data_IF_413514164519
#
_entry.id   IF_413514164519
#
_cell.length_a   1.000
_cell.length_b   1.000
_cell.length_c   1.000
_cell.angle_alpha   90.00
_cell.angle_beta   90.00
_cell.angle_gamma   90.00
#
_symmetry.space_group_name_H-M   'P 1'
#
loop_
_entity.id
_entity.type
_entity.pdbx_description
1 polymer ?
#
# COMPACT_ATOMS: atom_id res chain seq x y z
N UNK A 1 68.06 -50.16 27.17
CA UNK A 1 68.68 -49.87 26.24
C UNK A 1 66.92 -49.88 25.42
N UNK A 2 66.49 -48.65 24.18
CA UNK A 2 66.12 -48.36 23.32
C UNK A 2 64.21 -48.25 23.73
N UNK A 3 63.81 -47.38 23.86
CA UNK A 3 63.85 -46.15 22.44
C UNK A 3 62.36 -45.20 23.34
N UNK A 4 62.41 -43.98 23.23
CA UNK A 4 61.74 -43.19 23.58
C UNK A 4 60.52 -43.08 22.22
N UNK A 5 59.80 -43.34 22.16
CA UNK A 5 58.37 -43.27 21.33
C UNK A 5 57.08 -42.11 21.51
N UNK A 6 57.21 -40.69 21.32
CA UNK A 6 56.30 -40.07 20.64
C UNK A 6 55.14 -41.08 20.73
N UNK A 7 53.87 -39.96 21.41
CA UNK A 7 53.26 -38.99 20.42
C UNK A 7 52.35 -38.36 21.59
N UNK A 8 53.02 -36.70 21.01
CA UNK A 8 52.83 -35.65 21.60
C UNK A 8 51.22 -35.18 21.21
N UNK A 9 50.50 -35.12 22.54
CA UNK A 9 49.60 -33.95 22.63
C UNK A 9 48.72 -33.31 21.46
N UNK A 10 48.22 -33.97 20.62
CA UNK A 10 47.83 -33.71 19.38
C UNK A 10 45.83 -34.59 19.34
N UNK A 11 45.20 -33.11 18.78
CA UNK A 11 44.18 -34.20 18.97
C UNK A 11 43.28 -33.94 20.32
N UNK A 12 42.71 -33.12 20.78
CA UNK A 12 41.62 -33.03 21.48
C UNK A 12 41.45 -31.47 22.11
N UNK A 13 41.15 -30.31 21.05
CA UNK A 13 40.53 -29.44 20.80
C UNK A 13 39.81 -29.16 19.29
N UNK A 14 38.54 -30.42 19.20
CA UNK A 14 37.84 -30.26 17.84
C UNK A 14 36.68 -29.03 18.28
N UNK A 15 36.52 -28.24 19.03
CA UNK A 15 35.70 -27.80 19.79
C UNK A 15 36.00 -26.29 19.67
N UNK A 16 35.59 -25.55 19.09
CA UNK A 16 35.80 -23.71 19.13
C UNK A 16 36.91 -23.06 18.45
N UNK A 17 37.36 -23.07 17.39
CA UNK A 17 38.02 -22.26 16.36
C UNK A 17 37.86 -22.36 15.30
N UNK A 18 37.60 -21.10 14.43
CA UNK A 18 37.82 -21.18 13.10
C UNK A 18 36.98 -21.11 12.12
N UNK A 19 35.84 -20.59 12.02
CA UNK A 19 35.19 -19.89 11.07
C UNK A 19 35.47 -18.49 10.29
N UNK A 20 36.81 -18.88 10.38
CA UNK A 20 37.39 -17.08 10.02
C UNK A 20 38.68 -17.85 9.13
N UNK A 21 38.22 -18.08 7.77
CA UNK A 21 38.39 -17.80 6.20
C UNK A 21 37.74 -16.56 5.63
N UNK A 22 37.88 -15.51 5.52
CA UNK A 22 38.99 -15.03 4.49
C UNK A 22 39.50 -13.75 4.72
N UNK A 23 40.61 -13.85 5.81
CA UNK A 23 41.14 -12.69 5.53
C UNK A 23 42.37 -12.44 4.50
N UNK A 24 42.10 -11.99 3.41
CA UNK A 24 42.78 -11.55 2.24
C UNK A 24 43.18 -9.68 2.59
N UNK A 25 44.33 -9.53 3.23
CA UNK A 25 45.17 -8.63 2.98
C UNK A 25 44.81 -7.10 2.31
N UNK A 26 44.65 -6.35 3.74
CA UNK A 26 44.41 -4.94 3.71
C UNK A 26 45.90 -4.50 4.09
N UNK A 27 46.84 -4.37 3.06
CA UNK A 27 47.81 -3.83 2.82
C UNK A 27 47.86 -2.46 3.78
N UNK A 28 48.76 -1.39 3.94
CA UNK A 28 48.73 -0.36 4.71
C UNK A 28 48.85 0.55 3.82
N UNK A 29 47.38 1.14 3.56
CA UNK A 29 46.94 2.64 2.62
C UNK A 29 46.63 3.66 3.75
N UNK A 30 47.91 4.24 4.05
CA UNK A 30 47.32 5.59 4.78
C UNK A 30 46.85 6.70 3.82
N UNK A 31 45.72 7.45 3.75
CA UNK A 31 45.26 8.08 2.91
C UNK A 31 43.93 8.51 2.96
N UNK A 32 43.72 10.09 3.30
CA UNK A 32 43.15 10.63 4.81
C UNK A 32 42.10 10.80 3.24
N UNK A 33 40.58 10.44 3.67
CA UNK A 33 39.50 10.65 2.52
C UNK A 33 38.72 11.23 2.98
N UNK A 34 38.87 12.03 1.90
CA UNK A 34 38.29 13.55 2.48
C UNK A 34 36.36 13.48 2.53
N UNK A 35 35.85 14.06 3.07
CA UNK A 35 34.19 14.46 3.24
C UNK A 35 33.85 13.94 2.23
N UNK A 36 33.77 12.57 1.96
CA UNK A 36 33.09 11.84 0.89
C UNK A 36 31.47 11.63 1.09
N UNK A 37 30.56 12.32 0.62
CA UNK A 37 29.04 12.73 -0.09
C UNK A 37 28.42 11.25 0.44
N UNK A 38 27.82 11.39 1.71
CA UNK A 38 26.82 10.95 1.67
C UNK A 38 25.34 10.75 1.08
N UNK A 39 25.68 10.46 -0.60
CA UNK A 39 24.08 10.92 -0.93
C UNK A 39 23.53 9.64 -1.34
N UNK A 40 22.41 9.97 0.30
CA UNK A 40 21.40 9.46 0.47
C UNK A 40 20.36 9.86 -1.00
N UNK A 41 20.49 8.49 -1.70
CA UNK A 41 19.54 8.59 -2.60
C UNK A 41 17.76 8.39 -1.99
N UNK A 42 17.52 9.27 -2.04
CA UNK A 42 16.06 9.44 -2.11
C UNK A 42 15.32 8.39 -2.97
N UNK A 43 15.08 7.55 -2.53
CA UNK A 43 13.98 6.36 -3.84
C UNK A 43 12.71 6.95 -3.37
N UNK A 44 12.18 7.56 -4.21
CA UNK A 44 10.58 7.86 -4.29
C UNK A 44 10.11 6.61 -4.49
N UNK A 45 9.41 5.85 -3.36
CA UNK A 45 8.78 4.90 -3.29
C UNK A 45 7.34 5.68 -3.99
N UNK A 46 6.65 5.48 -5.55
CA UNK A 46 5.29 5.62 -5.56
C UNK A 46 4.56 5.23 -4.58
N UNK A 47 4.07 6.24 -4.21
CA UNK A 47 2.61 5.93 -2.83
C UNK A 47 1.63 5.27 -3.81
N UNK A 48 1.18 4.00 -3.82
CA UNK A 48 0.08 3.28 -4.19
C UNK A 48 -0.88 3.80 -3.57
N UNK A 49 -2.03 4.57 -4.08
CA UNK A 49 -3.34 4.58 -3.17
C UNK A 49 -3.93 3.45 -2.48
N UNK A 50 -4.66 3.25 -1.62
CA UNK A 50 -5.25 2.55 -0.67
C UNK A 50 -6.27 1.95 -1.36
N UNK A 51 -7.08 0.77 -1.10
CA UNK A 51 -7.85 0.12 -1.99
C UNK A 51 -9.53 -0.35 -0.72
N UNK A 52 -9.89 0.02 -1.57
CA UNK A 52 -11.27 -0.14 -0.28
C UNK A 52 -12.95 -1.30 -1.54
N UNK A 53 -13.16 -1.18 -0.37
CA UNK A 53 -14.73 -2.03 -0.77
C UNK A 53 -16.01 -1.59 0.35
N UNK A 54 -17.05 -1.21 -0.95
CA UNK A 54 -18.51 -0.99 -0.38
C UNK A 54 -19.36 -2.16 -0.99
N UNK A 55 -20.01 -2.79 -0.41
CA UNK A 55 -21.44 -3.66 -0.67
C UNK A 55 -22.59 -3.23 0.31
N UNK A 56 -23.51 -3.79 -0.30
CA UNK A 56 -25.14 -3.19 0.33
C UNK A 56 -25.25 -4.21 1.79
N UNK A 57 -24.58 -5.65 2.37
CA UNK A 57 -24.64 -5.94 2.58
C UNK A 57 -23.24 -5.31 3.95
N UNK A 58 -22.52 -4.58 3.66
CA UNK A 58 -21.88 -4.05 4.05
C UNK A 58 -22.09 -2.98 5.55
N UNK A 59 -21.37 -2.19 6.23
CA UNK A 59 -21.23 -1.48 7.74
C UNK A 59 -20.50 0.02 7.36
N UNK A 60 -20.71 0.82 7.72
CA UNK A 60 -20.09 2.74 7.64
C UNK A 60 -18.95 2.20 8.63
N UNK A 61 -19.40 1.67 9.63
CA UNK A 61 -18.47 1.71 10.77
C UNK A 61 -17.40 0.32 10.73
N UNK A 62 -17.44 -0.50 9.35
CA UNK A 62 -15.79 -1.20 9.21
C UNK A 62 -14.98 -0.48 8.46
N UNK A 63 -13.80 -1.06 8.74
CA UNK A 63 -12.69 -0.75 7.97
C UNK A 63 -12.48 -0.27 6.64
N UNK A 64 -14.11 -0.83 5.85
CA UNK A 64 -13.85 -0.52 4.06
C UNK A 64 -13.10 -1.98 3.62
N UNK A 65 -12.57 -3.05 4.24
CA UNK A 65 -11.77 -3.89 3.52
C UNK A 65 -12.71 -4.97 2.79
N UNK A 66 -12.23 -5.49 2.08
CA UNK A 66 -13.32 -6.79 1.14
C UNK A 66 -13.85 -7.70 2.14
N UNK A 67 -13.25 -8.03 3.27
CA UNK A 67 -13.95 -8.87 3.92
C UNK A 67 -14.58 -8.14 5.10
N UNK A 68 -14.59 -6.97 5.28
CA UNK A 68 -15.35 -6.08 5.91
C UNK A 68 -15.61 -4.38 5.28
N UNK A 69 -16.58 -4.61 4.42
CA UNK A 69 -16.77 -3.49 3.56
C UNK A 69 -17.60 -2.24 3.84
N UNK A 70 -17.51 -0.92 3.57
CA UNK A 70 -18.41 -0.36 3.76
C UNK A 70 -20.06 -0.38 3.79
N UNK A 71 -21.10 0.03 3.80
CA UNK A 71 -22.51 -0.14 3.42
C UNK A 71 -22.73 0.70 2.54
N UNK A 72 -22.18 1.92 2.21
CA UNK A 72 -22.23 3.43 1.15
C UNK A 72 -21.49 3.96 0.44
N UNK A 73 -21.83 4.21 -0.53
CA UNK A 73 -20.42 5.11 -1.62
C UNK A 73 -20.32 6.38 -0.96
N UNK A 74 -21.18 6.96 -0.23
CA UNK A 74 -21.03 8.13 0.52
C UNK A 74 -19.83 7.93 1.25
N UNK A 75 -20.10 6.94 2.04
CA UNK A 75 -19.07 6.49 3.28
C UNK A 75 -17.49 6.41 2.49
N UNK A 76 -17.56 6.20 1.28
CA UNK A 76 -16.34 6.00 0.32
C UNK A 76 -16.02 7.70 -0.32
N UNK A 77 -16.74 8.21 -0.74
CA UNK A 77 -16.66 9.60 -0.89
C UNK A 77 -16.39 10.62 -0.04
N UNK A 78 -16.66 10.12 1.43
CA UNK A 78 -15.77 10.98 2.55
C UNK A 78 -14.56 10.58 2.90
N UNK A 79 -14.26 9.79 2.20
CA UNK A 79 -12.97 8.72 3.00
C UNK A 79 -11.87 8.83 2.10
N UNK A 80 -11.86 8.59 0.84
CA UNK A 80 -10.93 8.69 0.12
C UNK A 80 -10.35 10.11 -0.11
N UNK A 81 -8.57 9.56 -0.42
CA UNK A 81 -7.69 10.32 -0.90
C UNK A 81 -7.46 10.06 -1.85
N UNK A 82 -6.48 11.25 -2.40
CA UNK A 82 -5.65 11.52 -3.66
C UNK A 82 -4.48 9.54 -3.70
N UNK A 83 -5.48 9.20 -4.67
CA UNK A 83 -5.01 7.49 -5.36
C UNK A 83 -5.47 6.74 -5.42
N UNK A 84 -6.48 7.01 -4.10
CA UNK A 84 -7.44 5.83 -3.40
C UNK A 84 -8.14 5.12 -4.69
N UNK A 85 -9.01 3.72 -4.43
CA UNK A 85 -9.77 2.96 -5.18
C UNK A 85 -10.52 2.71 -4.50
N UNK A 86 -11.96 2.81 -4.92
CA UNK A 86 -13.05 1.73 -4.16
C UNK A 86 -13.93 0.75 -5.11
N UNK A 87 -13.99 -0.56 -4.94
CA UNK A 87 -14.72 -1.53 -5.44
C UNK A 87 -16.16 -1.23 -4.82
N UNK A 88 -17.17 -1.39 -5.73
CA UNK A 88 -18.43 -1.21 -5.13
C UNK A 88 -19.08 -2.39 -5.67
N UNK A 89 -19.20 -3.39 -4.37
CA UNK A 89 -19.72 -4.82 -5.41
C UNK A 89 -21.37 -4.31 -5.79
N UNK A 90 -21.99 -5.58 -6.42
CA UNK A 90 -23.08 -6.08 -7.15
C UNK A 90 -24.19 -5.24 -6.28
N UNK A 91 -25.11 -4.36 -6.67
CA UNK A 91 -26.35 -3.76 -5.57
C UNK A 91 -27.07 -2.49 -6.31
N UNK A 92 -28.40 -2.05 -5.79
CA UNK A 92 -28.65 -0.95 -5.77
C UNK A 92 -28.11 0.03 -5.07
N UNK A 93 -27.92 1.24 -4.51
CA UNK A 93 -27.48 2.26 -4.05
C UNK A 93 -28.55 3.46 -4.18
N UNK A 94 -29.17 3.85 -3.16
CA UNK A 94 -30.18 4.30 -3.41
C UNK A 94 -29.51 5.87 -2.07
N UNK A 95 -29.07 6.24 -2.40
CA UNK A 95 -28.18 7.50 -2.25
C UNK A 95 -27.59 8.69 -2.88
N UNK A 96 -27.27 9.96 -2.36
CA UNK A 96 -26.38 11.03 -3.46
C UNK A 96 -25.00 10.74 -3.00
N UNK A 97 -24.19 10.93 -3.86
CA UNK A 97 -22.58 10.85 -3.53
C UNK A 97 -21.98 12.15 -3.71
N UNK A 98 -21.68 12.66 -2.65
CA UNK A 98 -20.91 14.06 -2.67
C UNK A 98 -18.98 14.02 -2.34
N UNK A 99 -18.38 13.46 -3.19
CA UNK A 99 -16.72 13.46 -2.87
C UNK A 99 -16.00 14.77 -2.14
N UNK A 100 -15.91 14.64 -1.21
CA UNK A 100 -15.13 15.60 0.04
C UNK A 100 -13.50 15.71 -0.52
N UNK A 101 -13.09 14.99 -1.02
CA UNK A 101 -11.45 15.28 -1.27
C UNK A 101 -11.78 15.72 -3.44
N UNK A 102 -10.20 15.96 -3.35
CA UNK A 102 -9.69 15.72 -4.52
C UNK A 102 -8.43 14.86 -4.67
N UNK A 103 -8.27 14.31 -6.27
CA UNK A 103 -6.99 14.05 -6.66
C UNK A 103 -6.42 14.71 -7.27
N UNK A 104 -5.08 14.23 -7.44
CA UNK A 104 -3.75 14.70 -8.03
C UNK A 104 -3.45 14.57 -9.45
N UNK A 105 -2.68 15.31 -10.06
CA UNK A 105 -2.15 14.76 -11.58
C UNK A 105 -1.55 13.15 -11.31
N UNK A 106 -2.04 12.07 -11.84
CA UNK A 106 -1.50 11.05 -11.88
C UNK A 106 -2.09 9.64 -10.58
N UNK A 107 -2.93 10.79 -9.81
CA UNK A 107 -3.31 10.14 -8.59
C UNK A 107 -4.87 10.59 -8.20
N UNK A 108 -5.52 9.77 -9.49
CA UNK A 108 -6.69 10.07 -9.24
C UNK A 108 -7.72 9.38 -8.11
N UNK A 109 -8.74 10.16 -7.44
CA UNK A 109 -9.93 8.89 -6.57
C UNK A 109 -10.64 8.39 -7.57
N UNK A 110 -10.84 6.89 -7.36
CA UNK A 110 -11.42 6.61 -8.15
C UNK A 110 -12.55 5.36 -7.37
N UNK A 111 -13.70 5.43 -8.38
CA UNK A 111 -15.19 4.88 -7.72
C UNK A 111 -15.15 3.70 -8.80
N UNK A 112 -15.28 2.68 -8.74
CA UNK A 112 -15.38 1.43 -9.67
C UNK A 112 -16.24 0.49 -9.37
N UNK A 113 -16.53 -0.20 -10.34
CA UNK A 113 -17.51 -1.29 -10.04
C UNK A 113 -16.66 -2.37 -9.82
N UNK A 114 -17.04 -3.36 -8.42
CA UNK A 114 -16.20 -4.53 -8.57
C UNK A 114 -15.74 -5.26 -10.43
N UNK A 115 -14.70 -6.18 -10.40
CA UNK A 115 -14.87 -6.50 -11.59
C UNK A 115 -16.11 -8.05 -11.84
N UNK A 116 -16.82 -7.12 -12.99
CA UNK A 116 -17.86 -8.44 -13.60
C UNK A 116 -19.40 -8.24 -12.77
N UNK A 117 -19.54 -7.33 -11.24
CA UNK A 117 -20.71 -6.94 -11.06
C UNK A 117 -21.42 -5.72 -11.77
N UNK A 118 -22.51 -5.83 -11.53
CA UNK A 118 -23.55 -4.66 -11.88
C UNK A 118 -23.40 -3.70 -11.12
N UNK A 119 -23.97 -2.52 -10.76
CA UNK A 119 -23.65 -1.80 -9.84
C UNK A 119 -24.54 -0.49 -10.44
N UNK A 120 -25.52 -0.21 -9.21
CA UNK A 120 -26.88 0.75 -9.94
C UNK A 120 -26.85 1.95 -8.84
N UNK A 121 -26.55 3.06 -8.74
CA UNK A 121 -26.99 4.17 -8.41
C UNK A 121 -28.04 4.50 -9.02
N UNK A 122 -29.44 4.42 -7.76
CA UNK A 122 -30.37 4.78 -7.49
C UNK A 122 -31.14 6.11 -7.07
N UNK A 123 -31.69 6.44 -8.13
CA UNK A 123 -32.36 7.97 -7.76
C UNK A 123 -33.72 7.66 -6.74
N UNK A 124 -34.81 6.61 -6.25
CA UNK A 124 -35.88 6.89 -5.94
C UNK A 124 -35.87 7.48 -5.10
N UNK A 125 -37.06 8.13 -4.47
CA UNK A 125 -37.45 8.82 -3.63
C UNK A 125 -35.91 10.31 -3.28
N UNK A 126 -35.03 10.51 -4.08
CA UNK A 126 -34.08 11.02 -3.94
C UNK A 126 -34.59 12.85 -4.78
N UNK A 127 -35.07 13.80 -4.59
CA UNK A 127 -35.05 14.81 -5.07
C UNK A 127 -33.53 16.27 -4.75
N UNK A 128 -33.08 15.41 -6.20
CA UNK A 128 -31.83 16.69 -6.46
C UNK A 128 -32.11 18.19 -6.03
N UNK A 129 -32.07 19.13 -5.99
CA UNK A 129 -32.09 20.23 -5.84
C UNK A 129 -31.23 20.66 -7.36
N UNK A 130 -32.04 22.18 -7.79
CA UNK A 130 -31.39 22.40 -9.44
C UNK A 130 -29.85 22.90 -9.16
N UNK A 131 -29.14 21.89 -10.03
CA UNK A 131 -27.81 21.73 -10.30
C UNK A 131 -27.00 20.69 -9.59
N UNK A 132 -27.64 19.59 -9.03
CA UNK A 132 -27.29 18.76 -8.29
C UNK A 132 -27.60 17.04 -8.86
N UNK A 133 -26.96 16.15 -8.78
CA UNK A 133 -26.74 14.80 -9.62
C UNK A 133 -26.93 13.66 -8.13
N UNK A 134 -27.36 12.69 -8.90
CA UNK A 134 -26.72 11.17 -7.70
C UNK A 134 -25.48 11.48 -7.85
N UNK A 135 -24.89 11.78 -8.25
CA UNK A 135 -23.38 11.77 -8.09
C UNK A 135 -22.99 13.47 -8.28
N UNK A 136 -22.73 14.01 -7.59
CA UNK A 136 -22.02 15.71 -7.92
C UNK A 136 -20.54 15.81 -7.33
N UNK A 137 -20.25 16.26 -8.25
CA UNK A 137 -18.75 16.67 -8.13
C UNK A 137 -18.94 18.34 -7.86
N UNK A 138 -18.64 18.89 -6.68
CA UNK A 138 -18.82 20.29 -6.48
C UNK A 138 -17.16 20.68 -5.81
N UNK A 139 -16.61 21.67 -7.07
CA UNK A 139 -14.98 21.78 -6.98
C UNK A 139 -14.17 20.80 -6.38
N UNK A 140 -14.49 19.54 -6.89
CA UNK A 140 -13.06 18.68 -6.76
C UNK A 140 -12.67 18.09 -8.06
N UNK A 141 -11.73 17.79 -8.51
CA UNK A 141 -10.52 17.33 -9.20
C UNK A 141 -10.39 15.95 -9.29
N UNK A 142 -9.96 15.36 -10.48
CA UNK A 142 -8.88 14.12 -10.24
C UNK A 142 -9.81 12.91 -10.45
N UNK A 143 -11.54 13.07 -10.35
CA UNK A 143 -12.02 12.14 -9.84
C UNK A 143 -12.51 11.24 -11.11
N UNK A 144 -12.30 9.66 -10.51
CA UNK A 144 -12.64 8.93 -11.70
C UNK A 144 -13.83 7.60 -11.52
N UNK A 145 -14.63 7.70 -12.23
CA UNK A 145 -15.91 6.90 -12.05
C UNK A 145 -15.80 5.66 -13.52
N UNK A 146 -15.89 4.41 -13.25
CA UNK A 146 -16.26 3.31 -14.49
C UNK A 146 -16.81 1.86 -13.49
N UNK A 147 -17.71 1.46 -15.03
CA UNK A 147 -18.26 0.47 -14.30
C UNK A 147 -19.85 0.07 -13.90
N UNK A 148 -20.42 1.15 -13.32
CA UNK A 148 -21.62 1.73 -13.07
C UNK A 148 -22.66 2.43 -14.55
#
# INVERSE_FOLDING_TARGET
MSSAITVSKWSIEKAKVVNLMITNCVARVRFVIPVSLLFAALVSVPAHGATYYVATSGSDANPGTEAQPWRTIQKAAATLIAGDTVYVKAGTYNEKVIPQNSGNPGNYITYAAYPGDTVTLDGTNITPDWGDALFTIEGKSYIKISGF
#
